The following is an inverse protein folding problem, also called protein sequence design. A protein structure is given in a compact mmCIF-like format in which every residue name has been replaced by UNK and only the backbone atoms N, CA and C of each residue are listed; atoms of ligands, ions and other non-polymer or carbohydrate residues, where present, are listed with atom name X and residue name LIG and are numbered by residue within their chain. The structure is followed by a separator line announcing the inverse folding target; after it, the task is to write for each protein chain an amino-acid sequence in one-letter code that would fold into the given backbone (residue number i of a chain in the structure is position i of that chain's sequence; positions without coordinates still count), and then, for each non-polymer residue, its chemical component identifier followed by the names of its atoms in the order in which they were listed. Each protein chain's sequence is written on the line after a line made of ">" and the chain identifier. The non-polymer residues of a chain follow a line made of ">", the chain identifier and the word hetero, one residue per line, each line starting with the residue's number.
data_IF_308344704981
#
_entry.id   IF_308344704981
#
_cell.length_a   1.000
_cell.length_b   1.000
_cell.length_c   1.000
_cell.angle_alpha   90.00
_cell.angle_beta   90.00
_cell.angle_gamma   90.00
#
_symmetry.space_group_name_H-M   'P 1'
#
loop_
_entity.id
_entity.type
_entity.pdbx_description
1 polymer ?
#
# COMPACT_ATOMS: atom_id res chain seq x y z
N UNK A 1 67.81 32.35 -13.92
CA UNK A 1 66.41 32.39 -13.67
C UNK A 1 65.41 31.54 -14.37
N UNK A 2 65.15 30.19 -13.36
CA UNK A 2 64.01 29.45 -13.97
C UNK A 2 62.64 29.29 -13.97
N UNK A 3 61.92 29.90 -14.63
CA UNK A 3 60.18 29.68 -14.63
C UNK A 3 59.49 28.30 -15.00
N UNK A 4 58.96 27.38 -13.66
CA UNK A 4 58.06 26.31 -14.49
C UNK A 4 56.67 26.52 -15.42
N UNK A 5 57.06 25.58 -15.69
CA UNK A 5 55.97 24.88 -16.59
C UNK A 5 54.59 24.91 -16.33
N UNK A 6 53.63 26.00 -16.50
CA UNK A 6 52.30 25.17 -16.39
C UNK A 6 51.72 24.15 -16.72
N UNK A 7 50.86 23.77 -15.41
CA UNK A 7 49.59 22.28 -15.34
C UNK A 7 48.46 23.01 -15.37
N UNK A 8 48.21 23.12 -16.68
CA UNK A 8 46.50 23.24 -16.79
C UNK A 8 45.69 22.39 -16.02
N UNK A 9 44.90 22.78 -14.96
CA UNK A 9 44.05 21.95 -14.19
C UNK A 9 42.39 21.91 -15.05
N UNK A 10 42.45 21.08 -15.88
CA UNK A 10 40.80 20.56 -16.87
C UNK A 10 39.81 20.22 -15.17
N UNK A 11 39.31 21.48 -15.17
CA UNK A 11 38.29 21.23 -13.79
C UNK A 11 36.81 20.45 -14.19
N UNK A 12 36.72 18.89 -14.45
CA UNK A 12 35.67 18.29 -14.68
C UNK A 12 34.57 18.92 -14.40
N UNK A 13 33.42 19.41 -14.61
CA UNK A 13 32.38 19.76 -13.72
C UNK A 13 31.65 18.16 -13.12
N UNK A 14 31.63 18.57 -12.14
CA UNK A 14 30.64 17.46 -11.15
C UNK A 14 29.34 17.82 -11.50
N UNK A 15 28.41 16.45 -12.58
CA UNK A 15 27.57 16.95 -12.47
C UNK A 15 26.38 16.51 -11.64
N UNK A 16 25.51 16.99 -10.85
CA UNK A 16 25.08 16.78 -10.05
C UNK A 16 23.90 15.32 -10.06
N UNK A 17 23.59 14.84 -9.08
CA UNK A 17 22.67 14.11 -9.41
C UNK A 17 21.46 13.99 -9.44
N UNK A 18 21.04 14.03 -10.66
CA UNK A 18 19.42 14.50 -10.99
C UNK A 18 18.73 13.59 -10.73
N UNK A 19 17.84 14.32 -9.57
CA UNK A 19 16.85 13.43 -8.41
C UNK A 19 15.74 13.03 -9.38
N UNK A 20 15.61 12.04 -10.56
CA UNK A 20 14.71 11.45 -11.12
C UNK A 20 13.49 11.05 -10.17
N UNK A 21 13.96 10.90 -8.68
CA UNK A 21 12.50 9.80 -8.18
C UNK A 21 11.43 10.90 -7.30
N UNK A 22 11.79 12.32 -7.64
CA UNK A 22 10.68 13.18 -6.57
C UNK A 22 9.39 13.55 -7.75
N UNK A 23 9.72 13.43 -9.06
CA UNK A 23 8.78 13.33 -10.43
C UNK A 23 7.44 12.34 -9.75
N UNK A 24 7.97 11.16 -9.79
CA UNK A 24 7.06 9.56 -10.36
C UNK A 24 5.74 9.76 -8.87
N UNK A 25 6.55 10.32 -7.37
CA UNK A 25 5.68 10.16 -6.24
C UNK A 25 4.65 11.54 -6.14
N UNK A 26 5.09 12.88 -6.80
CA UNK A 26 4.01 13.56 -7.30
C UNK A 26 2.93 13.30 -7.73
N UNK A 27 2.76 12.70 -8.97
CA UNK A 27 2.06 12.50 -9.80
C UNK A 27 1.30 11.19 -9.33
N UNK A 28 1.46 10.30 -8.25
CA UNK A 28 0.91 9.08 -7.90
C UNK A 28 -0.40 10.08 -6.50
N UNK A 29 0.60 10.94 -5.47
CA UNK A 29 -0.44 11.47 -4.99
C UNK A 29 -1.50 12.46 -5.03
N UNK A 30 -0.98 13.26 -6.29
CA UNK A 30 -2.27 13.95 -7.00
C UNK A 30 -2.88 13.22 -7.42
N UNK A 31 -2.70 12.00 -8.46
CA UNK A 31 -3.54 11.16 -8.48
C UNK A 31 -4.59 10.36 -7.98
N UNK A 32 -4.49 10.20 -6.70
CA UNK A 32 -5.17 9.52 -5.42
C UNK A 32 -5.80 10.41 -4.76
N UNK A 33 -5.59 11.78 -4.45
CA UNK A 33 -6.15 12.64 -3.96
C UNK A 33 -7.17 13.12 -5.60
N UNK A 34 -6.70 13.03 -6.37
CA UNK A 34 -8.18 13.21 -7.34
C UNK A 34 -9.36 12.07 -7.42
N UNK A 35 -8.81 10.46 -7.13
CA UNK A 35 -9.49 9.53 -6.96
C UNK A 35 -10.12 9.38 -5.86
N UNK A 36 -9.91 9.77 -5.34
CA UNK A 36 -10.46 9.88 -3.71
C UNK A 36 -11.66 10.32 -3.47
N UNK A 37 -12.82 9.20 -3.34
CA UNK A 37 -14.27 9.60 -3.50
C UNK A 37 -14.88 8.24 -3.68
N UNK A 38 -15.32 8.00 -2.72
CA UNK A 38 -15.97 6.55 -2.71
C UNK A 38 -17.34 6.56 -1.41
N UNK A 39 -18.42 5.81 -2.20
CA UNK A 39 -19.53 5.74 -1.29
C UNK A 39 -19.42 5.32 0.07
N UNK A 40 -18.04 5.09 0.74
CA UNK A 40 -17.96 4.49 1.87
C UNK A 40 -17.42 5.88 2.67
N UNK A 41 -16.65 6.77 2.04
CA UNK A 41 -16.27 8.27 2.23
C UNK A 41 -15.29 8.83 0.82
N UNK A 42 -14.97 10.08 1.71
CA UNK A 42 -14.30 11.21 0.59
C UNK A 42 -12.53 10.51 0.72
N UNK A 43 -11.87 9.59 1.95
CA UNK A 43 -10.63 8.84 1.77
C UNK A 43 -10.21 7.93 1.56
N UNK A 44 -11.31 7.40 0.97
CA UNK A 44 -11.64 6.02 0.00
C UNK A 44 -11.43 6.50 -1.42
N UNK A 45 -10.58 5.10 -1.95
CA UNK A 45 -10.52 4.61 -3.28
C UNK A 45 -10.39 3.15 -3.72
N UNK A 46 -11.21 2.61 -4.82
CA UNK A 46 -11.10 1.30 -5.45
C UNK A 46 -10.11 1.17 -5.75
N UNK A 47 -8.79 0.08 -6.16
CA UNK A 47 -7.66 -0.31 -6.45
C UNK A 47 -7.87 -1.73 -7.21
N UNK A 48 -6.95 -2.09 -8.21
CA UNK A 48 -6.93 -3.62 -8.80
C UNK A 48 -6.18 -3.89 -7.90
N UNK A 49 -5.76 -5.14 -7.64
CA UNK A 49 -4.90 -6.18 -7.23
C UNK A 49 -3.38 -5.64 -7.88
N UNK A 50 -3.65 -5.25 -8.98
CA UNK A 50 -2.34 -4.94 -9.76
C UNK A 50 -1.71 -3.63 -9.15
N UNK A 51 -2.55 -2.59 -9.01
CA UNK A 51 -2.17 -1.53 -8.36
C UNK A 51 -1.85 -1.58 -6.52
N UNK A 52 -1.88 -2.19 -6.25
CA UNK A 52 -1.73 -2.68 -5.17
C UNK A 52 0.16 -2.95 -4.89
N UNK A 53 0.75 -1.81 -4.98
CA UNK A 53 2.19 -1.60 -4.72
C UNK A 53 2.90 -2.43 -3.61
N UNK A 54 2.71 -3.91 -3.76
CA UNK A 54 3.67 -4.21 -2.53
C UNK A 54 5.00 -4.48 -1.95
N UNK A 55 5.44 -3.85 -3.37
CA UNK A 55 7.07 -3.89 -3.70
C UNK A 55 7.77 -2.72 -3.37
N UNK A 56 6.80 -1.40 -4.17
CA UNK A 56 7.38 -0.07 -4.38
C UNK A 56 6.89 0.91 -3.29
N UNK A 57 7.76 0.88 -1.66
CA UNK A 57 7.41 1.26 -0.86
C UNK A 57 7.96 2.61 -0.50
N UNK A 58 7.31 3.61 -0.24
CA UNK A 58 7.81 4.91 -0.27
C UNK A 58 8.10 5.31 1.12
N UNK A 59 8.48 4.46 1.86
CA UNK A 59 9.14 4.34 3.14
C UNK A 59 10.50 4.37 3.25
N UNK A 60 11.45 5.66 2.80
CA UNK A 60 13.10 5.60 2.74
C UNK A 60 13.30 5.87 3.89
N UNK A 61 13.88 4.73 4.44
CA UNK A 61 14.68 4.65 5.80
C UNK A 61 15.72 5.71 5.56
N UNK A 62 15.88 6.60 6.74
CA UNK A 62 16.69 7.80 6.21
C UNK A 62 18.65 6.84 6.24
N UNK A 63 19.20 7.18 5.74
CA UNK A 63 20.46 7.03 5.63
C UNK A 63 21.03 7.63 6.34
N UNK A 64 21.10 7.33 7.53
CA UNK A 64 22.06 7.74 9.11
C UNK A 64 23.15 6.51 9.66
N UNK A 65 24.12 7.03 9.81
CA UNK A 65 25.25 6.46 10.36
C UNK A 65 24.68 5.95 11.64
N UNK A 66 24.26 4.27 11.89
CA UNK A 66 24.01 4.25 13.05
C UNK A 66 25.17 3.35 13.62
N UNK A 67 25.86 3.91 14.95
CA UNK A 67 26.69 3.07 15.75
C UNK A 67 26.17 2.21 16.84
N UNK A 68 25.44 1.29 16.42
CA UNK A 68 25.04 -0.01 16.89
C UNK A 68 25.87 -1.45 16.78
N UNK A 69 26.75 -1.73 18.06
CA UNK A 69 27.31 -2.99 17.96
C UNK A 69 26.32 -4.19 18.31
N UNK A 70 26.06 -5.38 17.18
CA UNK A 70 25.58 -6.44 17.27
C UNK A 70 26.14 -7.29 18.08
N UNK A 71 25.94 -7.44 19.03
CA UNK A 71 26.87 -8.55 19.84
C UNK A 71 26.75 -9.94 19.79
N UNK A 72 28.25 -10.88 20.08
CA UNK A 72 28.24 -12.34 19.53
C UNK A 72 26.53 -13.20 20.09
N UNK A 73 26.79 -13.65 19.18
CA UNK A 73 25.50 -14.45 19.53
C UNK A 73 24.19 -14.07 19.37
N UNK A 74 24.20 -12.86 18.64
CA UNK A 74 22.55 -12.16 19.11
C UNK A 74 21.36 -12.85 17.88
N UNK A 75 20.52 -13.73 18.05
CA UNK A 75 19.92 -14.52 17.15
C UNK A 75 18.48 -13.95 17.05
N UNK A 76 18.34 -12.77 17.75
CA UNK A 76 16.92 -11.76 17.69
C UNK A 76 17.35 -10.59 17.97
N UNK A 77 16.65 -9.05 17.17
CA UNK A 77 16.33 -8.05 17.23
C UNK A 77 15.05 -7.71 17.84
N UNK A 78 14.21 -8.29 17.98
CA UNK A 78 12.99 -8.28 18.69
C UNK A 78 12.50 -6.70 19.36
N UNK A 79 11.99 -6.08 19.12
CA UNK A 79 11.77 -4.83 19.48
C UNK A 79 10.39 -5.44 21.19
N UNK A 80 10.45 -4.44 22.28
CA UNK A 80 9.78 -4.35 23.48
C UNK A 80 8.76 -4.94 23.02
N UNK A 81 7.94 -5.85 23.81
CA UNK A 81 6.58 -6.33 23.96
C UNK A 81 5.84 -4.95 23.97
N UNK A 82 4.68 -4.77 23.13
CA UNK A 82 3.68 -4.26 22.82
C UNK A 82 2.38 -5.20 23.59
N UNK A 83 1.27 -4.44 24.30
CA UNK A 83 0.20 -5.03 25.18
C UNK A 83 -0.04 -6.08 24.04
N UNK A 84 -0.53 -6.28 22.83
CA UNK A 84 -0.94 -7.18 21.97
C UNK A 84 -0.28 -6.56 20.26
N UNK A 85 0.63 -6.84 19.66
CA UNK A 85 1.17 -6.44 18.31
C UNK A 85 -0.16 -6.73 17.42
N UNK A 86 -0.34 -5.86 16.46
CA UNK A 86 -0.65 -6.54 15.24
C UNK A 86 0.16 -7.75 14.90
N UNK A 87 -0.47 -8.89 14.70
CA UNK A 87 0.27 -10.19 14.10
C UNK A 87 0.47 -9.64 12.88
N UNK A 88 1.93 -9.34 12.49
CA UNK A 88 2.81 -9.25 11.14
C UNK A 88 3.36 -10.50 10.98
N UNK A 89 3.44 -10.58 9.64
CA UNK A 89 3.34 -11.46 8.66
C UNK A 89 4.66 -11.19 7.25
N UNK A 90 5.85 -11.90 7.03
CA UNK A 90 6.66 -11.75 6.06
C UNK A 90 6.53 -12.53 4.85
N UNK A 91 5.64 -11.61 3.36
CA UNK A 91 5.32 -12.38 2.41
C UNK A 91 7.38 -13.50 1.72
N UNK A 92 6.62 -14.21 0.73
CA UNK A 92 7.25 -15.05 0.50
C UNK A 92 8.86 -14.44 -0.20
N UNK A 93 8.77 -12.94 -0.32
CA UNK A 93 9.09 -11.95 -1.03
C UNK A 93 10.22 -11.29 -0.01
N UNK A 94 10.00 -11.08 1.17
CA UNK A 94 10.56 -10.44 2.65
C UNK A 94 9.76 -9.00 2.31
N UNK A 95 8.83 -8.93 2.04
CA UNK A 95 7.96 -7.50 2.41
C UNK A 95 6.96 -7.83 3.61
N UNK A 96 6.91 -7.23 4.27
CA UNK A 96 6.41 -7.06 6.28
C UNK A 96 5.10 -6.77 5.74
N UNK A 97 3.67 -7.80 5.81
CA UNK A 97 2.55 -7.29 6.25
C UNK A 97 1.94 -7.74 7.15
N UNK A 98 0.52 -7.04 7.87
CA UNK A 98 -0.15 -6.93 9.05
C UNK A 98 -1.83 -7.88 8.79
N UNK A 99 -1.93 -8.88 9.48
CA UNK A 99 -3.73 -9.57 9.43
C UNK A 99 -3.96 -8.80 10.67
N UNK A 100 -5.25 -8.62 10.45
CA UNK A 100 -6.26 -8.23 11.66
C UNK A 100 -7.60 -8.99 11.38
N UNK A 101 -8.45 -10.19 12.19
CA UNK A 101 -9.58 -10.36 12.29
C UNK A 101 -10.40 -9.50 12.52
N UNK A 102 -11.63 -8.97 11.81
CA UNK A 102 -12.60 -8.61 12.13
C UNK A 102 -13.52 -9.24 12.04
N UNK A 103 -15.21 -9.04 12.44
CA UNK A 103 -16.16 -9.79 12.49
C UNK A 103 -16.56 -10.45 11.04
N UNK A 104 -16.71 -9.08 10.32
CA UNK A 104 -17.63 -9.45 9.00
C UNK A 104 -16.36 -9.59 7.98
N UNK A 105 -15.08 -10.03 7.84
CA UNK A 105 -13.93 -10.09 7.18
C UNK A 105 -12.70 -10.20 7.79
N UNK A 106 -11.30 -10.52 7.17
CA UNK A 106 -10.18 -10.06 7.84
C UNK A 106 -9.29 -8.99 6.80
N UNK A 107 -8.58 -8.12 7.27
CA UNK A 107 -7.79 -7.47 7.33
C UNK A 107 -6.10 -7.81 6.97
N UNK A 108 -6.20 -7.35 5.64
CA UNK A 108 -4.74 -7.59 5.12
C UNK A 108 -3.84 -5.87 4.74
N UNK A 109 -3.25 -5.65 5.35
CA UNK A 109 -2.71 -4.31 5.38
C UNK A 109 -1.03 -4.44 5.07
N UNK A 110 -0.05 -3.29 4.02
CA UNK A 110 0.92 -3.67 4.42
C UNK A 110 1.83 -2.16 4.74
N UNK A 111 0.75 -1.62 5.77
CA UNK A 111 0.87 -0.28 6.17
C UNK A 111 1.72 -0.51 7.55
N UNK A 112 2.58 0.36 8.66
CA UNK A 112 3.49 0.27 9.24
C UNK A 112 2.52 0.49 10.21
N UNK A 113 1.72 -0.73 10.72
CA UNK A 113 0.96 -0.52 12.04
C UNK A 113 1.48 -0.35 13.40
N UNK A 114 2.39 0.04 13.63
CA UNK A 114 3.63 0.42 14.55
C UNK A 114 3.55 1.99 15.14
N UNK A 115 2.85 2.08 13.62
CA UNK A 115 2.61 3.62 14.00
C UNK A 115 1.95 4.01 14.39
N UNK A 116 1.13 4.70 15.68
CA UNK A 116 -0.14 4.72 16.34
C UNK A 116 -0.63 5.44 15.45
N UNK A 117 -0.11 6.66 14.51
CA UNK A 117 -1.37 7.87 13.69
C UNK A 117 -1.17 6.28 12.28
N UNK A 118 -0.65 5.58 12.10
CA UNK A 118 -1.28 4.61 10.89
C UNK A 118 -2.45 3.88 11.54
N UNK A 119 -2.35 3.24 12.49
CA UNK A 119 -3.13 2.83 13.39
C UNK A 119 -4.72 2.94 13.32
N UNK A 120 -4.30 3.97 13.83
CA UNK A 120 -5.53 5.04 14.15
C UNK A 120 -6.31 5.17 12.38
N UNK A 121 -5.82 5.67 11.53
CA UNK A 121 -6.26 5.57 10.87
C UNK A 121 -7.00 4.53 9.92
N UNK A 122 -6.38 2.90 10.17
CA UNK A 122 -6.93 1.76 9.66
C UNK A 122 -7.94 1.77 10.48
N UNK A 123 -7.75 1.74 12.22
CA UNK A 123 -8.90 1.98 12.64
C UNK A 123 -10.18 2.12 11.93
N UNK A 124 -10.11 3.20 12.06
CA UNK A 124 -10.99 4.46 11.37
C UNK A 124 -11.63 4.04 10.30
N UNK A 125 -10.92 3.82 8.86
CA UNK A 125 -11.42 3.17 7.75
C UNK A 125 -12.25 1.76 8.07
N UNK A 126 -11.98 0.87 8.39
CA UNK A 126 -12.39 -0.37 9.06
C UNK A 126 -13.93 -0.12 9.72
N UNK A 127 -14.11 0.51 10.56
CA UNK A 127 -15.46 1.64 11.07
C UNK A 127 -15.81 2.24 10.45
N UNK A 128 -15.54 3.13 9.07
CA UNK A 128 -16.51 3.28 8.58
C UNK A 128 -17.08 2.67 7.45
N UNK A 129 -15.95 1.68 6.81
CA UNK A 129 -16.60 0.14 6.09
C UNK A 129 -17.56 -0.61 7.13
N UNK A 130 -17.97 -0.72 8.35
CA UNK A 130 -18.30 -1.52 8.85
C UNK A 130 -19.80 -0.28 9.08
N UNK A 131 -19.48 1.00 9.05
CA UNK A 131 -20.98 1.66 9.33
C UNK A 131 -21.61 1.68 8.11
N UNK A 132 -21.08 1.52 6.71
CA UNK A 132 -21.52 1.44 5.84
C UNK A 132 -22.17 -0.06 5.43
N UNK A 133 -21.14 -0.96 6.00
CA UNK A 133 -22.43 -2.59 5.74
C UNK A 133 -23.49 -2.49 6.07
N UNK A 134 -23.51 -2.19 7.93
CA UNK A 134 -24.63 -1.78 8.41
C UNK A 134 -25.46 -1.24 8.22
N UNK A 135 -25.73 0.00 7.46
CA UNK A 135 -26.38 0.81 6.99
C UNK A 135 -27.41 0.37 5.82
N UNK A 136 -26.17 -0.73 4.57
CA UNK A 136 -26.84 -1.03 3.22
C UNK A 136 -26.88 -2.34 3.37
N UNK A 137 -28.10 -2.74 2.56
CA UNK A 137 -28.39 -4.50 2.12
C UNK A 137 -27.00 -4.74 1.54
N UNK A 138 -26.41 -5.67 2.25
CA UNK A 138 -25.38 -6.69 1.11
C UNK A 138 -25.62 -8.05 0.91
N UNK A 139 -26.84 -8.51 1.05
CA UNK A 139 -27.31 -9.87 1.14
C UNK A 139 -27.02 -10.69 -0.15
N UNK A 140 -25.86 -9.91 -0.85
CA UNK A 140 -25.62 -10.63 -2.60
C UNK A 140 -24.26 -11.18 -2.08
N UNK A 141 -23.41 -10.84 -0.73
CA UNK A 141 -21.99 -11.27 -0.40
C UNK A 141 -22.20 -11.65 1.21
N UNK A 142 -21.91 -12.74 1.17
CA UNK A 142 -22.18 -13.67 3.18
C UNK A 142 -20.66 -12.83 3.32
N UNK A 143 -20.45 -11.94 4.19
CA UNK A 143 -19.88 -11.09 4.88
C UNK A 143 -19.66 -11.94 6.40
N UNK A 144 -18.14 -12.68 6.24
CA UNK A 144 -17.68 -13.65 6.74
C UNK A 144 -16.09 -13.92 7.24
N UNK A 145 -15.86 -13.81 8.33
CA UNK A 145 -14.04 -13.29 8.43
C UNK A 145 -13.05 -14.79 7.66
N UNK A 146 -13.76 -15.74 7.81
CA UNK A 146 -13.59 -17.11 7.15
C UNK A 146 -13.84 -16.84 5.38
N UNK A 147 -14.36 -16.19 4.64
CA UNK A 147 -14.56 -15.99 3.45
C UNK A 147 -14.22 -14.76 2.85
N UNK A 148 -14.40 -13.81 3.28
CA UNK A 148 -13.79 -12.18 3.07
C UNK A 148 -12.91 -12.09 3.62
N UNK A 149 -11.78 -11.10 2.50
CA UNK A 149 -10.83 -10.40 3.03
C UNK A 149 -10.99 -9.16 2.54
N UNK A 150 -10.38 -7.94 3.29
CA UNK A 150 -10.35 -6.76 3.12
C UNK A 150 -8.58 -6.85 3.16
N UNK A 151 -8.71 -5.63 1.50
CA UNK A 151 -7.18 -5.58 1.37
C UNK A 151 -6.94 -3.69 1.77
N UNK A 152 -6.10 -3.30 2.51
CA UNK A 152 -6.39 -2.18 2.37
C UNK A 152 -4.82 -1.56 2.24
N UNK A 153 -4.79 -0.71 1.52
CA UNK A 153 -3.49 0.03 1.48
C UNK A 153 -3.58 1.27 1.68
N UNK A 154 -3.14 1.62 2.89
CA UNK A 154 -3.19 2.93 3.64
C UNK A 154 -1.62 4.13 3.13
N UNK A 155 -2.26 5.16 2.52
CA UNK A 155 -1.04 5.69 1.97
C UNK A 155 -1.00 7.19 2.68
N UNK A 156 -0.31 7.40 3.15
CA UNK A 156 -0.10 8.97 3.90
C UNK A 156 0.49 9.99 2.94
N UNK A 157 -0.89 11.23 2.57
CA UNK A 157 -0.55 12.32 1.68
C UNK A 157 0.46 13.10 2.48
N UNK A 158 1.41 14.30 1.81
CA UNK A 158 2.02 15.23 2.10
C UNK A 158 0.96 16.27 2.63
N UNK A 159 -0.35 16.42 2.51
CA UNK A 159 -1.31 16.96 3.50
C UNK A 159 -1.75 16.55 4.38
N UNK A 160 -0.72 15.49 4.82
CA UNK A 160 -1.16 14.58 6.13
C UNK A 160 -2.41 14.19 6.50
N UNK A 161 -3.35 14.11 5.12
CA UNK A 161 -4.14 13.17 5.07
C UNK A 161 -3.73 11.50 4.33
N UNK A 162 -4.72 11.26 5.12
CA UNK A 162 -4.34 9.56 5.04
C UNK A 162 -5.43 9.37 4.25
N UNK A 163 -4.90 8.27 3.09
CA UNK A 163 -6.51 7.84 1.95
C UNK A 163 -6.18 6.41 2.52
N UNK A 164 -7.47 5.50 1.74
CA UNK A 164 -7.19 4.18 1.74
C UNK A 164 -7.67 3.50 0.44
N UNK A 165 -6.70 2.94 -0.42
CA UNK A 165 -6.63 1.86 -1.17
C UNK A 165 -7.53 0.89 -0.98
N UNK A 166 -8.53 0.39 -1.69
CA UNK A 166 -8.80 -1.10 -0.82
C UNK A 166 -9.99 -1.86 -1.89
N UNK A 167 -9.63 -3.16 -1.72
CA UNK A 167 -10.61 -4.16 -2.24
C UNK A 167 -10.99 -5.16 -1.55
N UNK A 168 -12.04 -6.09 -2.17
CA UNK A 168 -12.41 -7.15 -1.17
C UNK A 168 -12.00 -8.35 -1.54
N UNK A 169 -11.57 -9.15 -1.08
CA UNK A 169 -11.54 -11.05 -1.75
C UNK A 169 -12.48 -11.63 -1.42
N UNK A 170 -13.44 -12.78 -2.32
CA UNK A 170 -14.64 -13.26 -1.84
C UNK A 170 -13.55 -14.68 -2.02
N UNK A 171 -13.48 -15.67 -0.87
CA UNK A 171 -12.55 -16.80 -1.08
C UNK A 171 -13.52 -17.82 -1.76
N UNK A 172 -14.85 -17.94 -1.48
CA UNK A 172 -16.22 -18.69 -1.80
C UNK A 172 -15.55 -18.83 -3.54
N UNK A 173 -16.05 -18.20 -4.03
CA UNK A 173 -16.06 -18.28 -5.87
C UNK A 173 -14.44 -17.13 -6.39
N UNK A 174 -13.58 -17.39 -5.30
CA UNK A 174 -11.89 -16.58 -5.60
C UNK A 174 -12.01 -15.61 -6.56
N UNK A 175 -13.35 -14.55 -6.11
CA UNK A 175 -13.36 -13.15 -7.05
C UNK A 175 -13.15 -12.38 -6.34
N UNK A 176 -12.63 -10.94 -6.50
CA UNK A 176 -12.07 -9.94 -6.03
C UNK A 176 -13.71 -8.34 -6.13
N UNK A 177 -14.01 -8.16 -5.24
CA UNK A 177 -14.77 -6.81 -5.43
C UNK A 177 -14.78 -5.84 -4.69
N UNK A 178 -15.91 -4.69 -4.43
CA UNK A 178 -15.87 -3.68 -4.46
C UNK A 178 -17.03 -2.90 -4.30
N UNK A 179 -16.99 -2.17 -2.84
CA UNK A 179 -18.21 -1.62 -2.36
C UNK A 179 -19.03 -0.50 -3.72
N UNK A 180 -17.55 -0.25 -3.98
CA UNK A 180 -17.80 1.16 -5.05
C UNK A 180 -18.23 0.36 -6.74
N UNK A 181 -18.54 1.36 -7.44
CA UNK A 181 -18.50 0.81 -8.71
C UNK A 181 -16.96 0.86 -9.35
N UNK A 182 -16.22 0.13 -9.75
CA UNK A 182 -15.13 -0.29 -10.26
C UNK A 182 -15.02 -0.36 -11.84
N UNK A 183 -13.95 0.59 -12.42
CA UNK A 183 -14.11 0.74 -13.74
C UNK A 183 -12.80 -0.11 -14.45
N UNK A 184 -13.54 -1.62 -14.78
CA UNK A 184 -12.54 -2.59 -14.92
C UNK A 184 -11.97 -2.72 -15.96
N UNK A 185 -12.76 -2.60 -17.02
CA UNK A 185 -12.51 -2.07 -18.94
C UNK A 185 -11.17 -1.20 -18.56
N UNK A 186 -10.88 0.01 -17.78
CA UNK A 186 -9.70 0.95 -17.95
C UNK A 186 -8.47 0.39 -17.13
N UNK A 187 -9.15 0.16 -16.00
CA UNK A 187 -7.85 -0.68 -15.06
C UNK A 187 -7.37 -1.77 -14.88
N UNK A 188 -7.99 -3.11 -15.25
CA UNK A 188 -7.92 -3.92 -15.73
C UNK A 188 -7.26 -4.97 -16.74
N UNK A 189 -8.45 -3.90 -18.18
CA UNK A 189 -7.64 -4.71 -19.50
C UNK A 189 -7.43 -3.70 -20.22
N UNK A 190 -6.64 -2.76 -19.93
CA UNK A 190 -5.90 -2.00 -20.91
C UNK A 190 -5.68 -2.35 -21.79
N UNK A 191 -5.81 -2.53 -23.15
CA UNK A 191 -5.04 -3.17 -23.82
C UNK A 191 -5.27 -5.10 -24.72
N UNK A 192 -6.55 -5.34 -23.54
CA UNK A 192 -7.50 -6.66 -24.27
C UNK A 192 -7.83 -6.63 -25.16
N UNK A 193 -7.99 -7.18 -26.48
CA UNK A 193 -8.84 -7.12 -27.40
C UNK A 193 -9.34 -8.16 -27.49
N UNK A 194 -10.26 -8.62 -26.90
CA UNK A 194 -11.13 -10.28 -27.14
C UNK A 194 -12.24 -10.25 -26.49
N UNK A 195 -13.06 -11.44 -26.30
CA UNK A 195 -14.22 -11.53 -26.93
C UNK A 195 -15.17 -11.31 -25.34
N UNK A 196 -15.53 -10.53 -25.12
CA UNK A 196 -16.70 -9.97 -23.99
C UNK A 196 -17.71 -10.54 -23.28
N UNK A 197 -17.63 -12.16 -23.59
CA UNK A 197 -18.65 -13.15 -22.84
C UNK A 197 -17.80 -13.00 -21.37
N UNK A 198 -19.41 -12.93 -20.34
CA UNK A 198 -18.87 -13.03 -18.93
C UNK A 198 -18.56 -14.99 -18.60
N UNK A 199 -18.77 -15.68 -19.37
CA UNK A 199 -18.21 -16.94 -18.89
C UNK A 199 -16.76 -16.88 -19.45
N UNK A 200 -16.12 -16.53 -19.92
CA UNK A 200 -15.01 -16.21 -20.57
C UNK A 200 -13.92 -16.19 -19.35
N UNK A 201 -14.64 -14.90 -18.83
CA UNK A 201 -14.10 -14.30 -17.19
C UNK A 201 -13.84 -14.94 -16.16
N UNK A 202 -14.67 -16.35 -15.84
CA UNK A 202 -15.35 -17.01 -14.84
C UNK A 202 -14.24 -18.08 -14.54
N UNK A 203 -12.70 -18.02 -15.45
CA UNK A 203 -12.04 -19.37 -15.25
C UNK A 203 -10.62 -18.69 -15.02
N UNK A 204 -10.51 -17.32 -14.80
CA UNK A 204 -8.79 -16.98 -13.78
C UNK A 204 -9.16 -17.09 -12.25
#
# INVERSE_FOLDING_TARGET
>A
MSQPVGVEDTAVPLSEPTSMFGSSEKSLLEEISSKACSVIGELFYTIAPTEFQRYQRPDEVEDKHINYDIARLTVSLSRSETPQPPTSYIHPEGARYFRRKHDLFTIYTDAHLFDPKILQAVQKFVDQIDDYLMRHDTTEVSFDAETVDLISDVTLSKTKSTFCGYYFAYHANRTVFWLDDFKSSERLWPGINGVSSPDHIRQY
#
